data_IF_694551507629
#
_entry.id   IF_694551507629
#
_cell.length_a   1.000
_cell.length_b   1.000
_cell.length_c   1.000
_cell.angle_alpha   90.00
_cell.angle_beta   90.00
_cell.angle_gamma   90.00
#
_symmetry.space_group_name_H-M   'P 1'
#
loop_
_entity.id
_entity.type
_entity.pdbx_description
1 polymer ?
#
# COMPACT_ATOMS: atom_id res chain seq x y z
N UNK A 1 7.59 24.21 14.71
CA UNK A 1 6.53 24.03 14.00
C UNK A 1 6.31 23.29 12.91
N UNK A 2 7.10 24.05 12.06
CA UNK A 2 7.24 23.40 10.70
C UNK A 2 7.67 22.37 10.85
N UNK A 3 9.22 22.03 11.19
CA UNK A 3 10.12 20.64 11.30
C UNK A 3 8.81 19.63 11.89
N UNK A 4 8.15 19.78 12.66
CA UNK A 4 7.44 19.13 13.67
C UNK A 4 5.87 18.58 12.21
N UNK A 5 5.28 19.59 11.43
CA UNK A 5 4.83 19.00 10.38
C UNK A 5 4.92 18.32 9.70
N UNK A 6 7.06 18.65 8.94
CA UNK A 6 7.27 18.32 8.12
C UNK A 6 7.19 16.48 8.39
N UNK A 7 8.03 16.22 9.98
CA UNK A 7 8.15 14.78 9.99
C UNK A 7 6.60 14.00 9.83
N UNK A 8 5.18 15.10 10.20
CA UNK A 8 4.04 14.87 10.25
C UNK A 8 3.48 14.30 8.49
N UNK A 9 3.78 15.03 7.54
CA UNK A 9 3.61 14.79 7.04
C UNK A 9 3.95 13.70 5.94
N UNK A 10 5.72 13.63 6.09
CA UNK A 10 6.50 12.41 5.87
C UNK A 10 5.97 10.95 6.12
N UNK A 11 5.42 10.91 8.02
CA UNK A 11 5.24 9.86 8.08
C UNK A 11 4.04 9.45 7.17
N UNK A 12 2.55 10.62 7.31
CA UNK A 12 1.32 10.11 6.79
C UNK A 12 1.89 9.86 5.04
N UNK A 13 2.94 10.27 4.70
CA UNK A 13 3.16 9.92 3.13
C UNK A 13 3.64 8.58 3.19
N UNK A 14 4.47 8.05 4.33
CA UNK A 14 4.92 6.76 4.03
C UNK A 14 3.66 5.52 3.98
N UNK A 15 3.01 6.04 5.83
CA UNK A 15 1.85 5.39 5.76
C UNK A 15 1.09 5.15 5.00
N UNK A 16 0.53 5.88 3.82
CA UNK A 16 -0.10 5.61 2.67
C UNK A 16 0.41 4.80 1.54
N UNK A 17 1.78 5.02 1.33
CA UNK A 17 1.97 4.08 0.33
C UNK A 17 1.97 2.80 1.25
N UNK A 18 2.31 2.52 2.24
CA UNK A 18 1.93 0.93 2.88
C UNK A 18 0.65 0.40 2.89
N UNK A 19 -0.22 1.37 2.90
CA UNK A 19 -1.49 1.04 2.80
C UNK A 19 -1.93 0.94 1.21
N UNK A 20 -1.45 1.18 0.89
CA UNK A 20 -1.72 1.66 -0.90
C UNK A 20 -0.98 0.31 -1.53
N UNK A 21 0.34 0.05 -1.59
CA UNK A 21 1.13 -1.62 -1.96
C UNK A 21 0.43 -2.46 -1.20
N UNK A 22 0.07 -2.51 0.09
CA UNK A 22 -0.99 -4.13 0.62
C UNK A 22 -2.29 -3.70 -0.22
N UNK A 23 -2.65 -2.75 -1.00
CA UNK A 23 -4.16 -2.43 -1.23
C UNK A 23 -4.00 -3.32 -2.71
N UNK A 24 -3.13 -2.69 -3.38
CA UNK A 24 -2.97 -3.20 -4.41
C UNK A 24 -2.10 -4.73 -4.84
N UNK A 25 -1.65 -4.82 -3.64
CA UNK A 25 -1.07 -6.61 -3.37
C UNK A 25 -2.48 -7.51 -3.66
N UNK A 26 -3.20 -7.27 -2.78
CA UNK A 26 -4.99 -7.60 -2.28
C UNK A 26 -5.45 -8.02 -4.02
N UNK A 27 -5.63 -6.20 -4.66
CA UNK A 27 -6.25 -6.59 -5.68
C UNK A 27 -5.66 -7.36 -7.00
N UNK A 28 -4.13 -7.28 -6.85
CA UNK A 28 -3.62 -7.80 -7.98
C UNK A 28 -3.40 -9.36 -7.75
N UNK A 29 -3.33 -10.19 -6.51
CA UNK A 29 -3.41 -11.07 -5.81
C UNK A 29 -2.07 -12.05 -6.01
N UNK A 30 -1.29 -11.21 -5.53
CA UNK A 30 0.36 -11.10 -5.51
C UNK A 30 0.34 -11.92 -4.09
N UNK A 31 -0.57 -11.84 -3.20
CA UNK A 31 -0.38 -12.31 -1.47
C UNK A 31 -1.59 -13.37 -1.36
N UNK A 32 -1.78 -14.12 -2.55
CA UNK A 32 -2.28 -15.33 -2.28
C UNK A 32 -1.67 -16.92 -1.44
N UNK A 33 -2.37 -17.59 -0.71
CA UNK A 33 -2.10 -18.40 0.18
C UNK A 33 -1.29 -19.71 -0.89
N UNK A 34 -0.62 -20.34 -0.80
CA UNK A 34 0.13 -21.32 -1.70
C UNK A 34 -0.90 -22.93 -1.32
N UNK A 35 -0.92 -23.03 -0.24
CA UNK A 35 -2.23 -24.22 0.24
C UNK A 35 -3.64 -23.79 0.07
N UNK A 36 -4.30 -22.88 0.60
CA UNK A 36 -5.50 -22.16 0.79
C UNK A 36 -5.47 -20.93 -0.23
N UNK A 37 -6.07 -21.98 -1.30
CA UNK A 37 -5.94 -20.40 -2.66
C UNK A 37 -7.08 -19.47 -2.21
N UNK A 38 -8.10 -19.94 -1.56
CA UNK A 38 -9.47 -18.66 -1.06
C UNK A 38 -8.61 -17.71 0.05
N UNK A 39 -7.54 -18.13 0.73
CA UNK A 39 -6.55 -17.29 1.64
C UNK A 39 -5.99 -16.07 1.26
N UNK A 40 -5.47 -15.31 2.10
CA UNK A 40 -4.24 -14.47 1.96
C UNK A 40 -2.99 -14.57 2.82
N UNK A 41 -1.98 -14.42 2.46
CA UNK A 41 -0.75 -14.79 2.72
C UNK A 41 -0.96 -13.08 3.94
N UNK A 42 -0.57 -13.35 4.94
CA UNK A 42 -0.73 -12.44 5.70
C UNK A 42 1.31 -11.77 5.64
N UNK A 43 1.72 -12.74 5.91
CA UNK A 43 3.52 -12.16 5.79
C UNK A 43 4.10 -11.62 4.27
N UNK A 44 3.23 -12.25 3.76
CA UNK A 44 3.55 -11.49 1.94
C UNK A 44 3.08 -10.37 1.94
N UNK A 45 2.09 -9.90 2.87
CA UNK A 45 1.06 -8.24 2.93
C UNK A 45 2.14 -7.71 3.38
N UNK A 46 3.13 -8.36 4.33
CA UNK A 46 4.42 -7.27 5.28
C UNK A 46 5.65 -6.92 4.77
N UNK A 47 5.73 -7.31 3.26
CA UNK A 47 6.76 -7.33 3.06
C UNK A 47 6.58 -7.23 0.96
N UNK A 48 5.41 -7.31 0.32
CA UNK A 48 5.08 -7.40 -0.89
C UNK A 48 5.44 -5.84 -1.39
N UNK A 49 6.54 -5.84 -2.70
CA UNK A 49 6.30 -4.51 -3.25
C UNK A 49 5.41 -4.89 -4.51
N UNK A 50 4.43 -4.36 -4.71
CA UNK A 50 3.35 -4.69 -5.90
C UNK A 50 3.44 -3.41 -6.68
N UNK A 51 4.31 -2.67 -6.78
CA UNK A 51 4.48 -1.93 -7.70
C UNK A 51 6.24 -1.53 -7.45
N UNK A 52 7.07 -1.46 -8.97
CA UNK A 52 8.47 -1.12 -8.95
C UNK A 52 8.42 0.54 -7.89
N UNK A 53 8.18 1.38 -8.02
CA UNK A 53 7.83 2.03 -7.05
C UNK A 53 7.30 3.20 -6.33
N UNK A 54 7.77 3.66 -5.01
CA UNK A 54 6.96 3.83 -4.14
C UNK A 54 6.21 5.20 -4.09
N UNK A 55 6.16 5.84 -5.05
CA UNK A 55 5.57 6.87 -5.58
C UNK A 55 4.57 6.63 -6.38
N UNK A 56 4.09 5.82 -6.98
CA UNK A 56 3.25 5.21 -7.75
C UNK A 56 2.03 4.56 -6.91
N UNK A 57 2.37 4.33 -5.93
CA UNK A 57 2.24 4.13 -4.50
C UNK A 57 1.18 5.71 -3.81
N UNK A 58 1.79 6.46 -4.06
CA UNK A 58 1.91 7.36 -3.14
C UNK A 58 1.11 8.57 -4.17
N UNK A 59 0.82 8.38 -5.61
CA UNK A 59 0.40 9.16 -6.63
C UNK A 59 -1.38 8.53 -6.84
N UNK A 60 -1.48 7.34 -6.50
CA UNK A 60 -2.75 6.10 -6.58
C UNK A 60 -3.48 7.15 -5.29
N UNK A 61 -2.50 6.55 -4.37
CA UNK A 61 -3.28 6.89 -2.84
C UNK A 61 -4.40 8.38 -2.83
N UNK A 62 -3.15 9.47 -3.46
CA UNK A 62 -3.83 10.99 -3.27
C UNK A 62 -4.87 11.04 -4.56
N UNK A 63 -5.02 10.46 -5.79
CA UNK A 63 -5.18 10.77 -7.29
C UNK A 63 -6.75 9.67 -6.47
N UNK A 64 -6.89 8.76 -6.05
CA UNK A 64 -7.91 7.60 -6.12
C UNK A 64 -8.80 7.77 -4.59
N UNK A 65 -9.32 8.93 -4.27
CA UNK A 65 -10.03 8.80 -2.87
C UNK A 65 -11.34 7.68 -2.44
N UNK A 66 -12.14 7.14 -3.82
CA UNK A 66 -13.02 6.83 -4.21
C UNK A 66 -12.84 5.14 -4.34
N UNK A 67 -13.59 4.03 -3.88
CA UNK A 67 -13.53 3.11 -4.19
C UNK A 67 -13.69 3.00 -6.37
N UNK A 68 -13.20 2.34 -6.62
CA UNK A 68 -13.24 2.33 -8.26
C UNK A 68 -14.77 1.74 -8.02
N UNK A 69 -15.71 1.53 -9.02
CA UNK A 69 -17.15 0.55 -9.03
C UNK A 69 -17.27 -0.59 -9.78
#
# INVERSE_FOLDING_TARGET
>A
MVVLLAILVCWLAASLVNAENQRHALMTKQCQDRVFKEEVDKMCLLTVRSREHWWQHLGYGLGHLTPEK
#
